data_IF_015823857298
#
_entry.id   IF_015823857298
#
_cell.length_a   1.000
_cell.length_b   1.000
_cell.length_c   1.000
_cell.angle_alpha   90.00
_cell.angle_beta   90.00
_cell.angle_gamma   90.00
#
_symmetry.space_group_name_H-M   'P 1'
#
loop_
_entity.id
_entity.type
_entity.pdbx_description
1 polymer ?
#
# COMPACT_ATOMS: atom_id res chain seq x y z
N UNK A 1 -19.75 2.33 5.42
CA UNK A 1 -18.94 3.69 6.43
C UNK A 1 -18.25 4.55 5.35
N UNK A 2 -17.66 5.90 5.37
CA UNK A 2 -17.38 6.27 4.76
C UNK A 2 -16.43 5.98 4.22
N UNK A 3 -15.75 5.67 2.83
CA UNK A 3 -15.10 5.32 1.96
C UNK A 3 -13.09 5.86 2.55
N UNK A 4 -12.74 5.15 3.25
CA UNK A 4 -11.06 5.21 3.91
C UNK A 4 -9.78 5.32 2.98
N UNK A 5 -8.60 6.26 3.24
CA UNK A 5 -7.60 5.76 2.24
C UNK A 5 -6.68 5.42 2.89
N UNK A 6 -5.67 4.44 2.39
CA UNK A 6 -4.44 3.80 3.32
C UNK A 6 -3.28 4.14 2.61
N UNK A 7 -2.25 4.42 3.13
CA UNK A 7 -0.82 4.12 2.52
C UNK A 7 -0.69 3.04 3.15
N UNK A 8 -0.22 2.14 2.30
CA UNK A 8 0.67 0.72 2.86
C UNK A 8 1.88 0.59 2.48
N UNK A 9 2.95 0.55 3.24
CA UNK A 9 4.46 0.44 3.06
C UNK A 9 4.71 -1.14 2.18
N UNK A 10 5.45 -1.07 1.12
CA UNK A 10 5.94 -2.25 0.80
C UNK A 10 7.16 -2.72 1.00
N UNK A 11 7.20 -2.85 2.43
CA UNK A 11 8.54 -3.55 3.40
C UNK A 11 9.47 -3.26 2.43
N UNK A 12 10.57 -2.40 1.96
CA UNK A 12 11.55 -2.01 1.31
C UNK A 12 12.82 -2.03 2.60
N UNK A 13 12.23 -1.34 3.92
CA UNK A 13 13.02 -1.74 5.07
C UNK A 13 13.61 -3.06 5.21
N UNK A 14 12.75 -3.65 5.55
CA UNK A 14 12.62 -5.27 6.49
C UNK A 14 12.54 -6.19 5.04
N UNK A 15 12.93 -5.64 3.66
CA UNK A 15 13.02 -6.64 2.47
C UNK A 15 13.84 -5.64 1.30
N UNK A 16 14.88 -5.69 1.74
CA UNK A 16 15.58 -4.63 1.07
C UNK A 16 16.21 -4.52 -0.54
N UNK A 17 16.44 -6.31 -0.86
CA UNK A 17 16.35 -7.16 -2.16
C UNK A 17 14.61 -7.09 -2.96
N UNK A 18 13.68 -6.41 -2.18
CA UNK A 18 12.12 -6.16 -2.88
C UNK A 18 11.37 -7.18 -3.16
N UNK A 19 11.79 -8.21 -2.62
CA UNK A 19 10.80 -9.48 -2.61
C UNK A 19 9.19 -9.27 -2.25
N UNK A 20 9.30 -8.83 -1.43
CA UNK A 20 7.78 -8.78 -1.14
C UNK A 20 7.23 -7.22 -1.69
N UNK A 21 7.36 -6.35 -2.52
CA UNK A 21 7.40 -5.26 -3.22
C UNK A 21 6.89 -5.63 -4.84
N UNK A 22 7.56 -6.34 -4.87
CA UNK A 22 7.31 -7.00 -6.24
C UNK A 22 6.19 -8.23 -6.00
N UNK A 23 6.54 -9.24 -5.18
CA UNK A 23 4.86 -9.65 -4.70
C UNK A 23 3.73 -9.03 -4.64
N UNK A 24 3.61 -7.84 -4.16
CA UNK A 24 2.50 -7.02 -4.13
C UNK A 24 1.84 -6.47 -5.05
N UNK A 25 2.97 -6.26 -6.06
CA UNK A 25 2.52 -5.46 -7.29
C UNK A 25 1.92 -6.77 -8.35
N UNK A 26 2.75 -7.98 -8.12
CA UNK A 26 2.93 -8.89 -9.01
C UNK A 26 1.16 -9.91 -8.95
N UNK A 27 1.00 -9.56 -7.45
CA UNK A 27 -0.22 -10.00 -6.64
C UNK A 27 -1.33 -9.12 -6.92
N UNK A 28 -1.28 -8.09 -7.19
CA UNK A 28 -2.35 -7.15 -7.06
C UNK A 28 -2.99 -6.90 -5.55
N UNK A 29 -1.78 -7.15 -4.49
CA UNK A 29 -2.48 -6.99 -3.14
C UNK A 29 -1.72 -6.10 -2.17
N UNK A 30 -2.27 -5.52 -1.17
CA UNK A 30 -1.20 -5.12 -0.28
C UNK A 30 -1.10 -6.12 1.12
N UNK A 31 0.46 -5.86 1.62
CA UNK A 31 0.21 -6.63 2.20
C UNK A 31 1.36 -6.02 3.84
N UNK A 32 1.59 -6.99 4.71
CA UNK A 32 1.81 -6.47 5.60
C UNK A 32 2.70 -7.26 6.57
N UNK A 33 4.46 -7.98 7.43
CA UNK A 33 4.65 -9.25 7.47
C UNK A 33 5.34 -8.57 9.13
N UNK A 34 4.79 -10.09 9.88
CA UNK A 34 4.78 -9.98 11.31
C UNK A 34 3.84 -9.40 11.88
N UNK A 35 3.60 -10.12 13.31
CA UNK A 35 3.22 -8.83 14.45
C UNK A 35 3.82 -8.16 14.93
N UNK A 36 3.82 -6.90 15.50
CA UNK A 36 2.03 -6.55 15.43
C UNK A 36 1.66 -5.56 14.08
N UNK A 37 2.96 -5.94 13.20
CA UNK A 37 2.40 -5.32 11.86
C UNK A 37 1.79 -6.17 11.04
N UNK A 38 1.41 -6.90 10.34
CA UNK A 38 0.68 -7.51 9.84
C UNK A 38 -0.92 -7.62 10.67
N UNK A 39 -1.49 -7.71 11.75
CA UNK A 39 -2.46 -7.24 11.89
C UNK A 39 -3.29 -5.93 11.79
N UNK A 40 -2.16 -5.04 10.52
CA UNK A 40 -2.81 -3.68 10.67
C UNK A 40 -3.58 -3.99 9.18
N UNK A 41 -3.44 -4.60 8.56
CA UNK A 41 -3.97 -5.11 7.42
C UNK A 41 -6.04 -5.67 7.82
N UNK A 42 -5.80 -6.04 8.68
CA UNK A 42 -7.18 -6.11 9.29
C UNK A 42 -8.41 -5.22 9.52
N UNK A 43 -7.51 -4.08 9.18
CA UNK A 43 -7.99 -2.38 9.64
C UNK A 43 -8.65 -2.21 8.41
N UNK A 44 -8.33 -2.69 7.11
CA UNK A 44 -9.05 -2.33 5.95
C UNK A 44 -10.23 -2.63 5.56
N UNK A 45 -11.55 -1.96 5.10
CA UNK A 45 -12.54 -2.64 4.75
C UNK A 45 -12.91 -2.42 3.16
N UNK A 46 -14.05 -2.84 2.79
CA UNK A 46 -13.95 -3.55 1.17
C UNK A 46 -14.05 -2.02 0.56
N UNK A 47 -14.03 -1.41 -0.25
CA UNK A 47 -13.94 -0.35 -1.03
C UNK A 47 -13.36 0.91 -0.52
N UNK A 48 -11.99 0.64 0.38
CA UNK A 48 -11.53 1.03 1.11
C UNK A 48 -9.86 1.63 -0.40
N UNK A 49 -9.46 3.04 -0.68
CA UNK A 49 -8.05 3.43 -1.20
C UNK A 49 -7.02 3.13 -0.55
N UNK A 50 -6.27 2.28 -1.16
CA UNK A 50 -4.92 1.95 -1.02
C UNK A 50 -4.31 2.19 -1.52
N UNK A 51 -3.17 2.79 -1.36
CA UNK A 51 -1.73 3.15 -1.84
C UNK A 51 -0.34 2.32 -1.82
N UNK A 52 0.36 1.99 -2.52
CA UNK A 52 1.18 0.91 -2.30
C UNK A 52 2.40 2.24 -2.36
N UNK A 53 3.05 2.42 -1.13
CA UNK A 53 4.48 3.08 -1.05
C UNK A 53 5.17 2.71 -0.70
N UNK A 54 6.06 2.96 -1.37
CA UNK A 54 7.58 2.32 -1.76
C UNK A 54 8.49 3.37 -0.79
N UNK A 55 9.59 2.92 -0.25
CA UNK A 55 10.51 3.88 0.57
C UNK A 55 11.05 5.27 -0.06
N UNK A 56 11.20 6.04 0.37
CA UNK A 56 12.21 7.27 -0.39
C UNK A 56 11.99 7.46 -1.74
N UNK A 57 10.91 6.69 -2.35
CA UNK A 57 10.32 6.30 -3.94
C UNK A 57 9.06 7.31 -3.86
N UNK A 58 8.25 6.83 -3.51
CA UNK A 58 6.59 7.37 -3.44
C UNK A 58 5.53 6.20 -3.48
N UNK A 59 4.34 6.82 -3.77
CA UNK A 59 3.08 5.52 -4.29
C UNK A 59 3.78 4.96 -5.93
N UNK A 60 3.56 3.94 -5.60
CA UNK A 60 4.37 2.98 -6.76
C UNK A 60 2.94 2.46 -7.68
N UNK A 61 1.59 1.77 -6.81
CA UNK A 61 0.54 1.08 -7.02
C UNK A 61 -0.49 2.28 -6.01
N UNK A 62 -1.50 1.34 -6.71
CA UNK A 62 -2.73 1.71 -6.18
C UNK A 62 -4.00 0.60 -6.29
N UNK A 63 -4.96 0.69 -5.32
CA UNK A 63 -6.09 -0.10 -5.69
C UNK A 63 -7.12 0.19 -4.75
N UNK A 64 -8.49 -0.82 -4.70
CA UNK A 64 -9.43 -0.93 -3.68
C UNK A 64 -9.37 -1.84 -3.32
N UNK A 65 -9.27 -1.97 -1.54
CA UNK A 65 -9.57 -3.00 -0.87
C UNK A 65 -10.92 -3.75 -1.26
N UNK A 66 -10.58 -5.73 -0.53
CA UNK A 66 -12.11 -6.01 -1.04
C UNK A 66 -12.44 -6.52 0.21
N UNK A 67 -11.79 -6.00 0.89
CA UNK A 67 -11.84 -6.10 2.95
C UNK A 67 -11.51 -7.64 3.52
N UNK A 68 -11.70 -8.76 2.14
CA UNK A 68 -11.09 -10.28 3.06
C UNK A 68 -9.63 -9.82 2.85
N UNK A 69 -9.27 -10.41 4.23
CA UNK A 69 -8.15 -10.47 4.76
C UNK A 69 -7.47 -12.19 4.36
N UNK A 70 -6.54 -12.23 4.34
CA UNK A 70 -6.08 -13.81 4.45
C UNK A 70 -4.51 -13.44 4.96
N UNK A 71 -4.21 -14.93 5.51
CA UNK A 71 -2.56 -14.99 5.53
C UNK A 71 -1.94 -15.97 4.81
N UNK A 72 -0.67 -15.76 4.75
CA UNK A 72 0.13 -16.94 4.19
C UNK A 72 1.62 -16.87 5.15
N UNK A 73 2.42 -18.05 4.71
CA UNK A 73 3.47 -18.05 5.12
C UNK A 73 4.50 -16.70 4.53
N UNK A 74 5.89 -16.73 5.38
CA UNK A 74 6.39 -15.51 4.68
C UNK A 74 8.30 -15.78 4.87
N UNK A 75 8.71 -16.26 3.44
CA UNK A 75 10.18 -16.18 2.85
C UNK A 75 11.17 -15.37 3.26
N UNK A 76 11.93 -15.47 4.08
CA UNK A 76 13.09 -14.68 4.25
C UNK A 76 14.63 -15.27 4.45
N UNK A 77 15.53 -14.62 4.29
CA UNK A 77 16.86 -15.13 4.55
C UNK A 77 16.92 -16.21 6.05
N UNK A 78 16.43 -15.88 7.11
CA UNK A 78 16.25 -17.03 7.95
C UNK A 78 15.30 -18.06 7.83
N UNK A 79 14.78 -18.02 6.65
CA UNK A 79 13.99 -19.62 6.29
C UNK A 79 12.23 -18.86 5.94
N UNK A 80 11.53 -20.11 6.28
CA UNK A 80 9.82 -19.81 6.47
C UNK A 80 9.60 -19.53 7.74
N UNK A 81 8.49 -18.61 7.78
CA UNK A 81 7.73 -17.77 8.71
C UNK A 81 5.97 -18.21 8.62
N UNK A 82 5.84 -19.03 9.39
CA UNK A 82 4.44 -19.71 9.32
C UNK A 82 3.39 -18.55 9.53
N UNK A 83 2.71 -18.52 8.71
CA UNK A 83 1.41 -17.45 9.23
C UNK A 83 1.86 -15.88 8.75
N UNK A 84 2.88 -15.58 8.91
CA UNK A 84 3.75 -14.30 9.23
C UNK A 84 3.44 -12.94 8.20
N UNK A 85 2.74 -13.50 6.90
CA UNK A 85 2.32 -12.67 6.15
C UNK A 85 0.42 -12.27 6.30
N UNK A 86 0.08 -10.89 6.52
CA UNK A 86 -1.23 -10.73 6.49
C UNK A 86 -1.34 -9.69 4.96
N UNK A 87 -2.36 -10.49 3.99
CA UNK A 87 -2.67 -9.31 2.63
C UNK A 87 -4.13 -9.56 2.95
N UNK A 88 -4.06 -8.47 1.46
CA UNK A 88 -5.32 -8.03 1.13
C UNK A 88 -5.63 -8.34 -0.27
N UNK A 89 -5.97 -8.74 -1.31
CA UNK A 89 -6.39 -8.32 -2.65
C UNK A 89 -7.24 -7.28 -2.92
N UNK A 90 -6.17 -6.54 -4.24
CA UNK A 90 -7.02 -5.05 -4.61
C UNK A 90 -7.30 -5.36 -5.79
N UNK A 91 -8.98 -4.52 -5.89
CA UNK A 91 -9.43 -4.58 -7.58
C UNK A 91 -9.42 -3.06 -7.99
N UNK A 92 -9.44 -3.00 -8.98
CA UNK A 92 -9.05 -1.81 -10.26
C UNK A 92 -7.46 -1.12 -9.81
N UNK A 93 -6.69 -2.20 -9.65
CA UNK A 93 -5.41 -2.08 -9.60
C UNK A 93 -4.30 -1.38 -10.26
N UNK A 94 -3.99 -0.40 -10.11
CA UNK A 94 -3.33 0.42 -11.45
C UNK A 94 -1.66 -0.07 -10.95
N UNK A 95 -0.45 -0.21 -11.64
CA UNK A 95 0.63 0.38 -11.78
C UNK A 95 1.13 1.53 -11.83
N UNK A 96 2.11 2.18 -11.40
CA UNK A 96 2.21 3.72 -11.85
C UNK A 96 3.24 3.73 -13.22
N UNK A 97 3.24 4.36 -13.85
CA UNK A 97 4.16 4.54 -14.88
C UNK A 97 5.53 5.33 -14.01
N UNK A 98 5.36 6.02 -13.40
CA UNK A 98 6.40 6.28 -12.43
C UNK A 98 6.12 6.81 -11.17
N UNK A 99 7.00 6.73 -9.59
CA UNK A 99 6.47 6.99 -8.81
C UNK A 99 5.65 8.54 -8.05
N UNK A 100 4.71 8.46 -7.60
CA UNK A 100 4.34 9.62 -6.84
C UNK A 100 5.21 10.15 -6.01
N UNK A 101 6.42 10.90 -6.17
CA UNK A 101 6.91 11.15 -4.63
C UNK A 101 6.11 11.71 -3.56
N UNK A 102 7.27 11.97 -2.45
CA UNK A 102 6.41 12.33 -1.09
C UNK A 102 6.11 13.76 -1.31
N UNK A 103 6.71 14.77 -1.60
CA UNK A 103 6.49 16.00 -2.43
C UNK A 103 5.01 16.40 -2.58
N UNK A 104 5.42 15.49 -3.73
CA UNK A 104 4.09 15.89 -4.47
C UNK A 104 2.49 14.87 -3.63
N UNK A 105 2.67 13.92 -2.92
CA UNK A 105 1.58 13.39 -2.42
C UNK A 105 0.92 14.25 -1.21
N UNK A 106 1.75 14.69 -0.45
CA UNK A 106 1.65 16.00 0.32
C UNK A 106 0.79 17.04 -0.29
N UNK A 107 1.23 17.49 -1.34
CA UNK A 107 0.94 19.09 -2.30
C UNK A 107 -0.41 18.24 -2.51
N UNK A 108 -0.85 17.69 -3.15
CA UNK A 108 -2.16 17.09 -3.93
C UNK A 108 -3.15 16.79 -2.59
N UNK A 109 -2.41 16.13 -1.16
CA UNK A 109 -3.43 16.00 0.14
C UNK A 109 -3.34 17.44 0.73
N UNK A 110 -2.96 18.73 0.52
CA UNK A 110 -3.06 19.52 1.31
C UNK A 110 -2.90 19.54 2.32
N UNK A 111 -1.79 18.66 2.67
CA UNK A 111 -1.68 18.58 4.44
C UNK A 111 0.05 17.68 4.58
N UNK A 112 1.01 17.93 5.45
CA UNK A 112 2.03 17.03 5.41
C UNK A 112 1.44 15.43 6.18
N UNK A 113 1.61 14.20 5.05
CA UNK A 113 1.57 13.00 5.71
C UNK A 113 3.17 12.58 6.35
N UNK A 114 2.80 11.89 7.50
CA UNK A 114 3.99 11.27 8.11
C UNK A 114 3.96 9.85 7.20
N UNK A 115 5.12 9.54 6.65
CA UNK A 115 5.70 8.33 5.97
C UNK A 115 6.50 7.46 6.76
N UNK A 116 6.77 5.72 6.76
CA UNK A 116 7.57 5.20 7.39
C UNK A 116 6.96 4.23 8.25
N UNK A 117 5.52 4.56 8.39
CA UNK A 117 4.18 3.13 9.16
C UNK A 117 4.00 2.24 8.10
N UNK A 118 4.14 1.05 8.51
CA UNK A 118 3.12 -0.01 7.74
C UNK A 118 2.35 0.42 6.81
N UNK A 119 0.72 1.12 8.04
CA UNK A 119 -0.15 1.74 7.57
C UNK A 119 0.09 2.90 7.74
N UNK A 120 -0.26 4.34 6.95
CA UNK A 120 -0.69 5.46 7.57
C UNK A 120 -2.01 6.01 7.12
N UNK A 121 -2.94 6.16 7.85
CA UNK A 121 -4.34 6.33 7.05
C UNK A 121 -3.98 8.10 6.81
N UNK A 122 -5.29 8.38 5.59
CA UNK A 122 -5.11 9.37 4.55
C UNK A 122 -6.49 9.96 5.04
N UNK A 123 -6.83 11.65 5.14
CA UNK A 123 -8.21 12.20 4.90
C UNK A 123 -8.68 11.44 4.13
N UNK A 124 -10.12 11.07 4.02
CA UNK A 124 -10.85 10.51 2.54
C UNK A 124 -10.69 11.59 1.63
N UNK A 125 -11.11 12.85 1.65
CA UNK A 125 -10.87 13.67 0.60
C UNK A 125 -9.63 13.90 0.29
N UNK A 126 -8.26 13.89 1.27
CA UNK A 126 -7.03 13.75 0.38
C UNK A 126 -7.10 12.82 -0.30
N UNK A 127 -7.68 11.62 -0.15
CA UNK A 127 -7.18 10.49 -0.59
C UNK A 127 -7.82 9.94 -1.81
N UNK A 128 -8.92 10.50 -2.06
CA UNK A 128 -9.69 11.11 -3.59
C UNK A 128 -9.13 12.05 -4.29
N UNK A 129 -8.05 13.11 -3.84
CA UNK A 129 -7.52 13.74 -4.31
C UNK A 129 -6.24 12.96 -5.33
N UNK A 130 -5.44 12.49 -4.10
CA UNK A 130 -4.63 11.93 -4.62
C UNK A 130 -4.75 10.39 -5.64
N UNK A 131 -6.24 9.86 -5.16
CA UNK A 131 -6.51 9.07 -6.52
C UNK A 131 -6.64 9.75 -8.02
N UNK A 132 -7.40 10.91 -7.89
CA UNK A 132 -8.02 11.66 -8.96
C UNK A 132 -6.66 11.57 -9.92
N UNK A 133 -5.45 12.22 -8.75
CA UNK A 133 -4.17 12.80 -9.51
C UNK A 133 -3.51 11.66 -9.95
N UNK A 134 -3.24 10.85 -9.32
CA UNK A 134 -2.36 9.66 -9.68
C UNK A 134 -3.10 9.26 -11.31
N UNK A 135 -4.43 9.08 -11.76
CA UNK A 135 -4.88 8.81 -12.72
C UNK A 135 -4.92 9.60 -13.79
N UNK A 136 -4.74 10.76 -13.43
CA UNK A 136 -4.52 12.09 -14.96
C UNK A 136 -2.70 11.87 -15.23
N UNK A 137 -1.55 11.46 -14.37
CA UNK A 137 -0.40 12.04 -14.31
C UNK A 137 0.45 11.03 -14.35
N UNK A 138 -0.33 9.78 -13.59
CA UNK A 138 1.28 8.50 -13.36
C UNK A 138 0.90 7.12 -13.96
N UNK A 139 -0.41 7.33 -14.48
CA UNK A 139 -1.03 5.98 -15.19
C UNK A 139 -0.88 6.07 -16.95
N UNK A 140 -0.36 5.27 -17.52
CA UNK A 140 -0.28 5.48 -19.00
C UNK A 140 -1.72 4.91 -19.49
N UNK A 141 -2.43 5.49 -19.88
CA UNK A 141 -4.13 6.06 -20.10
C UNK A 141 -3.66 5.18 -22.02
#
# INVERSE_FOLDING_TARGET
MPQKAYLINTNRSGCPNGRDERDMLANAKCAAYFSPWKEKIKKLQEGDLVFLYSNKRGIIARGVATGVVQAADHEDENGIHWDEEFYMKLYDFDILSSPMPAANICQTAGHKIMFGQTLTPVKAESGKAIWDEITRHYINT
#
